data_IF_766203677544
#
_entry.id   IF_766203677544
#
_cell.length_a   1.000
_cell.length_b   1.000
_cell.length_c   1.000
_cell.angle_alpha   90.00
_cell.angle_beta   90.00
_cell.angle_gamma   90.00
#
_symmetry.space_group_name_H-M   'P 1'
#
loop_
_entity.id
_entity.type
_entity.pdbx_description
1 polymer ?
#
# COMPACT_ATOMS: atom_id res chain seq x y z
N UNK A 1 19.38 19.54 6.80
CA UNK A 1 18.52 18.64 6.36
C UNK A 1 18.42 18.10 4.93
N UNK A 2 18.44 16.92 4.60
CA UNK A 2 18.76 16.72 3.21
C UNK A 2 17.62 16.88 2.32
N UNK A 3 17.85 16.89 0.85
CA UNK A 3 16.62 16.83 0.29
C UNK A 3 15.58 15.86 0.01
N UNK A 4 16.09 14.48 0.28
CA UNK A 4 15.56 13.25 0.55
C UNK A 4 14.43 13.23 1.86
N UNK A 5 14.70 14.00 2.98
CA UNK A 5 13.96 14.54 4.27
C UNK A 5 13.03 15.70 3.83
N UNK A 6 13.21 16.37 2.89
CA UNK A 6 12.32 17.77 2.72
C UNK A 6 11.39 16.94 1.57
N UNK A 7 11.58 16.19 0.73
CA UNK A 7 10.94 15.71 0.04
C UNK A 7 9.59 15.03 0.75
N UNK A 8 10.23 13.92 1.83
CA UNK A 8 9.51 13.39 2.85
C UNK A 8 8.43 14.10 3.66
N UNK A 9 8.78 15.49 3.93
CA UNK A 9 8.25 16.30 4.76
C UNK A 9 6.91 16.73 4.11
N UNK A 10 6.99 16.99 2.86
CA UNK A 10 6.24 17.68 1.69
C UNK A 10 5.24 16.46 1.59
N UNK A 11 5.64 15.43 1.47
CA UNK A 11 4.76 14.46 1.36
C UNK A 11 3.80 13.95 1.92
N UNK A 12 4.44 13.97 3.19
CA UNK A 12 3.74 13.38 4.18
C UNK A 12 3.18 14.49 4.94
N UNK A 13 3.18 16.01 4.59
CA UNK A 13 1.95 16.53 5.38
C UNK A 13 0.78 16.88 4.17
N UNK A 14 0.95 16.17 2.98
CA UNK A 14 -0.29 15.86 1.92
C UNK A 14 -0.81 14.22 2.69
N UNK A 15 -0.19 13.91 3.34
CA UNK A 15 -0.72 12.26 3.37
C UNK A 15 -1.31 12.20 4.46
N UNK A 16 -0.80 13.08 5.79
CA UNK A 16 -1.43 12.55 7.17
C UNK A 16 -2.60 13.48 7.60
N UNK A 17 -2.96 14.31 6.20
CA UNK A 17 -4.14 14.63 6.72
C UNK A 17 -5.64 13.63 7.05
N UNK A 18 -5.76 12.50 6.37
CA UNK A 18 -6.31 11.52 7.43
C UNK A 18 -5.75 10.52 6.87
N UNK A 19 -5.71 9.47 8.74
CA UNK A 19 -5.27 8.40 8.95
C UNK A 19 -5.66 7.26 7.95
N UNK A 20 -7.43 7.52 7.74
CA UNK A 20 -8.12 6.76 7.48
C UNK A 20 -7.62 6.34 5.87
N UNK A 21 -7.70 7.71 5.17
CA UNK A 21 -7.78 7.94 3.66
C UNK A 21 -6.14 7.52 3.82
N UNK A 22 -4.89 7.77 4.29
CA UNK A 22 -3.92 7.28 4.13
C UNK A 22 -3.53 5.66 3.91
N UNK A 23 -4.42 4.95 5.05
CA UNK A 23 -3.89 3.78 5.66
C UNK A 23 -4.81 3.10 4.11
N UNK A 24 -5.92 3.05 4.32
CA UNK A 24 -6.91 2.46 3.37
C UNK A 24 -6.33 2.92 1.50
N UNK A 25 -5.37 3.83 1.15
CA UNK A 25 -4.88 4.33 0.11
C UNK A 25 -3.44 2.86 -0.12
N UNK A 26 -2.97 3.53 1.19
CA UNK A 26 -1.50 2.03 1.08
C UNK A 26 -2.21 1.10 0.61
N UNK A 27 -3.57 0.46 1.51
CA UNK A 27 -3.65 -0.96 1.62
C UNK A 27 -3.83 -1.26 0.32
N UNK A 28 -4.84 -0.67 -0.45
CA UNK A 28 -5.54 -0.72 -2.08
C UNK A 28 -4.32 -0.52 -2.77
N UNK A 29 -2.85 0.12 -2.82
CA UNK A 29 -1.75 0.61 -3.79
C UNK A 29 -1.37 -1.01 -3.35
N UNK A 30 -0.83 -1.32 -2.20
CA UNK A 30 0.17 -2.20 -1.82
C UNK A 30 -0.79 -3.67 -2.62
N UNK A 31 -2.29 -4.27 -2.31
CA UNK A 31 -2.45 -5.47 -2.62
C UNK A 31 -2.73 -5.59 -3.90
N UNK A 32 -2.81 -3.90 -5.13
CA UNK A 32 -2.79 -3.93 -6.25
C UNK A 32 -1.31 -4.35 -7.30
N UNK A 33 -0.37 -3.77 -6.49
CA UNK A 33 1.26 -4.33 -7.07
C UNK A 33 1.39 -5.66 -6.89
N UNK A 34 0.80 -6.34 -5.84
CA UNK A 34 0.68 -7.80 -5.48
C UNK A 34 -0.13 -8.34 -6.73
N UNK A 35 -1.37 -8.26 -7.26
CA UNK A 35 -2.02 -8.48 -8.65
C UNK A 35 -1.29 -8.27 -9.62
N UNK A 36 -0.54 -7.04 -9.79
CA UNK A 36 0.34 -6.45 -10.84
C UNK A 36 1.27 -7.80 -11.08
N UNK A 37 2.10 -8.28 -10.16
CA UNK A 37 3.07 -9.44 -9.79
C UNK A 37 2.54 -10.65 -10.26
N UNK A 38 1.16 -11.18 -9.70
CA UNK A 38 0.72 -12.48 -9.58
C UNK A 38 0.27 -12.65 -10.72
N UNK A 39 -0.18 -11.73 -11.52
CA UNK A 39 -1.27 -12.02 -12.94
C UNK A 39 -0.43 -12.47 -14.19
N UNK A 40 0.36 -12.10 -14.33
CA UNK A 40 1.62 -12.32 -14.98
C UNK A 40 2.40 -13.87 -14.75
N UNK A 41 2.83 -14.17 -13.92
CA UNK A 41 3.27 -15.17 -13.00
C UNK A 41 2.49 -16.22 -13.17
N UNK A 42 1.11 -16.08 -12.82
CA UNK A 42 0.09 -17.34 -13.16
C UNK A 42 -0.11 -17.26 -14.54
N UNK A 43 -0.19 -16.33 -15.38
CA UNK A 43 -0.40 -16.26 -17.03
C UNK A 43 0.71 -17.41 -17.70
N UNK A 44 2.23 -16.91 -17.49
CA UNK A 44 3.02 -17.79 -17.82
C UNK A 44 3.15 -19.30 -17.72
N UNK A 45 2.30 -19.33 -16.49
CA UNK A 45 2.29 -20.82 -15.59
C UNK A 45 1.38 -21.90 -16.15
N UNK A 46 -0.13 -21.31 -16.28
CA UNK A 46 -1.36 -21.87 -16.62
C UNK A 46 -1.82 -21.71 -17.98
N UNK A 47 -1.43 -20.51 -19.06
CA UNK A 47 -1.76 -20.92 -19.91
C UNK A 47 -2.99 -19.42 -20.02
N UNK A 48 -3.45 -18.88 -21.33
CA UNK A 48 -4.31 -17.48 -20.74
C UNK A 48 -5.52 -17.55 -20.67
N UNK A 49 -6.26 -18.48 -21.33
CA UNK A 49 -7.89 -19.54 -20.80
C UNK A 49 -7.95 -18.87 -19.12
N UNK A 50 -7.53 -19.47 -18.30
CA UNK A 50 -7.54 -19.29 -16.78
C UNK A 50 -7.22 -18.16 -16.28
N UNK A 51 -6.55 -17.43 -16.94
CA UNK A 51 -6.56 -15.39 -16.26
C UNK A 51 -7.84 -15.52 -15.90
N UNK A 52 -8.94 -15.18 -16.39
CA UNK A 52 -10.42 -14.47 -15.82
C UNK A 52 -10.52 -15.89 -15.00
N UNK A 53 -10.53 -16.56 -14.34
CA UNK A 53 -10.95 -18.02 -13.62
C UNK A 53 -9.79 -16.96 -12.17
N UNK A 54 -8.78 -16.84 -12.42
CA UNK A 54 -7.55 -16.68 -11.62
C UNK A 54 -7.90 -15.01 -10.95
N UNK A 55 -8.57 -14.53 -11.64
CA UNK A 55 -9.06 -12.81 -11.64
C UNK A 55 -9.94 -13.01 -10.52
N UNK A 56 -10.92 -14.06 -10.74
CA UNK A 56 -12.60 -14.45 -10.35
C UNK A 56 -12.13 -14.46 -8.85
N UNK A 57 -11.43 -15.65 -8.96
CA UNK A 57 -10.71 -16.87 -7.86
C UNK A 57 -10.03 -15.95 -6.47
N UNK A 58 -9.36 -15.26 -7.08
CA UNK A 58 -8.30 -14.61 -6.05
C UNK A 58 -9.09 -13.24 -5.65
N UNK A 59 -9.99 -12.60 -6.31
CA UNK A 59 -10.89 -11.67 -5.92
C UNK A 59 -10.69 -11.28 -4.31
N UNK A 60 -11.34 -11.94 -3.79
CA UNK A 60 -11.76 -12.12 -2.05
C UNK A 60 -10.39 -12.38 -1.92
N UNK A 61 -9.17 -13.01 -1.93
CA UNK A 61 -7.77 -12.82 -1.52
C UNK A 61 -7.57 -11.75 -1.32
N UNK A 62 -7.67 -10.57 -2.45
CA UNK A 62 -6.89 -9.22 -2.60
C UNK A 62 -7.61 -8.53 -1.51
N UNK A 63 -9.27 -8.81 -1.85
CA UNK A 63 -9.81 -7.63 -1.12
C UNK A 63 -9.48 -8.03 0.78
N UNK A 64 -9.56 -9.30 1.26
CA UNK A 64 -8.84 -9.43 1.99
C UNK A 64 -6.87 -8.87 2.68
N UNK A 65 -6.28 -9.24 1.74
CA UNK A 65 -5.18 -8.58 1.66
C UNK A 65 -4.72 -7.24 1.71
N UNK A 66 -5.64 -6.06 1.05
CA UNK A 66 -6.03 -4.74 1.20
C UNK A 66 -6.92 -4.26 2.53
N UNK A 67 -7.56 -5.02 2.98
CA UNK A 67 -8.07 -4.93 4.23
C UNK A 67 -6.73 -4.90 5.32
N UNK A 68 -6.40 -5.91 5.35
CA UNK A 68 -4.90 -6.32 6.24
C UNK A 68 -4.21 -5.32 6.49
N UNK A 69 -3.59 -4.89 5.08
CA UNK A 69 -2.71 -3.93 5.15
C UNK A 69 -2.93 -2.56 5.13
N UNK A 70 -4.93 -2.35 4.79
CA UNK A 70 -5.01 -1.17 5.25
C UNK A 70 -5.00 -1.23 7.07
N UNK A 71 -5.46 -2.00 7.50
CA UNK A 71 -5.93 -2.02 9.19
C UNK A 71 -3.67 -1.87 9.86
N UNK A 72 -2.93 -2.72 9.24
CA UNK A 72 -1.33 -2.48 9.06
C UNK A 72 -1.04 -0.80 9.43
N UNK A 73 -1.01 -0.36 8.27
CA UNK A 73 -1.34 1.20 8.00
C UNK A 73 -1.75 2.06 9.39
N UNK A 74 -3.45 1.47 9.09
CA UNK A 74 -3.69 2.10 10.38
C UNK A 74 -3.33 2.18 11.71
N UNK A 75 -3.25 1.29 12.08
CA UNK A 75 -2.23 1.18 13.50
C UNK A 75 -1.04 1.16 13.65
N UNK A 76 -0.35 0.49 12.89
CA UNK A 76 1.65 0.75 12.85
C UNK A 76 2.03 2.22 12.30
N UNK A 77 1.54 1.52 10.46
CA UNK A 77 2.00 2.66 9.22
C UNK A 77 2.29 3.80 9.99
N UNK A 78 0.50 4.46 10.23
CA UNK A 78 0.54 6.00 10.01
C UNK A 78 1.45 6.22 11.42
N UNK A 79 1.64 5.99 12.75
CA UNK A 79 2.34 6.31 14.10
C UNK A 79 4.06 6.52 13.28
N UNK A 80 4.13 5.20 12.47
CA UNK A 80 5.99 4.87 12.53
C UNK A 80 6.27 6.52 11.38
N UNK A 81 5.52 6.64 10.11
CA UNK A 81 5.55 8.22 9.53
C UNK A 81 5.50 8.89 10.39
N UNK A 82 4.71 8.93 10.97
CA UNK A 82 3.80 10.55 12.01
C UNK A 82 5.54 10.66 13.13
N UNK A 83 6.00 9.36 13.51
CA UNK A 83 7.02 9.37 14.62
C UNK A 83 8.16 10.37 13.93
N UNK A 84 8.45 9.40 12.70
CA UNK A 84 9.80 9.91 11.27
C UNK A 84 9.71 11.85 11.58
N UNK A 85 8.34 11.93 11.14
CA UNK A 85 7.55 13.20 10.42
C UNK A 85 8.65 14.47 11.80
N UNK A 86 7.73 13.76 13.20
CA UNK A 86 7.77 15.28 14.00
C UNK A 86 9.22 15.09 14.17
N UNK A 87 9.93 14.11 14.17
CA UNK A 87 11.91 13.86 14.78
C UNK A 87 12.68 14.84 13.23
N UNK A 88 11.78 15.51 12.37
CA UNK A 88 12.22 15.52 11.33
C UNK A 88 12.50 17.45 11.14
N UNK A 89 11.13 17.60 11.99
CA UNK A 89 10.61 18.93 11.97
C UNK A 89 11.16 19.61 13.43
N UNK A 90 11.33 18.52 14.66
CA UNK A 90 12.18 19.39 15.60
C UNK A 90 13.50 19.31 15.79
N UNK A 91 14.26 18.82 14.64
CA UNK A 91 15.81 19.06 14.23
C UNK A 91 15.88 20.71 13.47
#
# INVERSE_FOLDING_TARGET
MNEKDKRFIALWQNLRQSRLKFSVRQGVVIAFMFILIAAPINYFITQPDDFKAFLGKNGIIWLAASAILSLYYYFVGFNKYEKRYKSLINQ
#
